data_IF_315648748488
#
_entry.id   IF_315648748488
#
_cell.length_a   1.000
_cell.length_b   1.000
_cell.length_c   1.000
_cell.angle_alpha   90.00
_cell.angle_beta   90.00
_cell.angle_gamma   90.00
#
_symmetry.space_group_name_H-M   'P 1'
#
loop_
_entity.id
_entity.type
_entity.pdbx_description
1 polymer ?
#
# COMPACT_ATOMS: atom_id res chain seq x y z
N UNK A 1 -26.53 2.36 8.46
CA UNK A 1 -25.40 1.13 8.44
C UNK A 1 -25.16 0.47 7.73
N UNK A 2 -26.14 -0.42 7.91
CA UNK A 2 -26.18 -1.83 7.39
C UNK A 2 -25.77 -1.45 5.84
N UNK A 3 -26.45 -0.68 5.08
CA UNK A 3 -26.30 -0.20 3.41
C UNK A 3 -25.43 0.39 3.34
N UNK A 4 -24.83 0.80 3.90
CA UNK A 4 -23.14 1.43 3.59
C UNK A 4 -21.88 0.32 4.01
N UNK A 5 -22.55 -0.70 4.71
CA UNK A 5 -21.38 -1.68 4.92
C UNK A 5 -21.09 -2.82 3.15
N UNK A 6 -22.73 -3.32 3.05
CA UNK A 6 -23.31 -4.11 1.97
C UNK A 6 -22.70 -3.47 1.01
N UNK A 7 -22.76 -1.83 0.66
CA UNK A 7 -22.58 -1.56 -0.62
C UNK A 7 -20.83 -1.32 -1.01
N UNK A 8 -19.68 -1.41 0.11
CA UNK A 8 -18.28 -1.70 0.62
C UNK A 8 -18.07 -3.07 -0.13
N UNK A 9 -18.73 -4.02 0.57
CA UNK A 9 -18.48 -5.11 0.53
C UNK A 9 -18.68 -5.73 -0.67
N UNK A 10 -20.10 -5.71 -1.41
CA UNK A 10 -20.40 -5.52 -2.89
C UNK A 10 -19.78 -5.41 -3.58
N UNK A 11 -19.17 -3.71 -3.45
CA UNK A 11 -18.31 -3.19 -3.93
C UNK A 11 -16.95 -3.86 -4.58
N UNK A 12 -15.98 -4.68 -3.14
CA UNK A 12 -15.26 -5.41 -3.22
C UNK A 12 -15.33 -6.32 -3.62
N UNK A 13 -16.29 -7.68 -3.62
CA UNK A 13 -16.84 -8.35 -4.01
C UNK A 13 -16.67 -8.67 -5.91
N UNK A 14 -16.92 -7.35 -6.23
CA UNK A 14 -17.64 -6.99 -7.77
C UNK A 14 -16.22 -6.47 -8.57
N UNK A 15 -15.05 -6.26 -7.70
CA UNK A 15 -14.03 -5.56 -8.13
C UNK A 15 -13.10 -7.15 -8.22
N UNK A 16 -12.70 -7.37 -7.03
CA UNK A 16 -12.45 -8.77 -7.02
C UNK A 16 -12.32 -10.05 -8.08
N UNK A 17 -14.48 -10.39 -8.44
CA UNK A 17 -14.70 -10.64 -9.20
C UNK A 17 -14.61 -10.31 -10.47
N UNK A 18 -14.79 -8.97 -10.73
CA UNK A 18 -14.47 -8.71 -11.97
C UNK A 18 -13.01 -8.82 -12.84
N UNK A 19 -11.99 -8.39 -11.84
CA UNK A 19 -10.76 -8.72 -12.66
C UNK A 19 -10.63 -10.05 -13.06
N UNK A 20 -11.05 -11.06 -12.23
CA UNK A 20 -11.04 -12.41 -12.62
C UNK A 20 -11.54 -12.97 -14.18
N UNK A 21 -13.22 -12.37 -14.27
CA UNK A 21 -13.64 -12.25 -15.70
C UNK A 21 -12.82 -11.67 -16.48
N UNK A 22 -12.18 -10.44 -16.38
CA UNK A 22 -11.89 -9.64 -17.32
C UNK A 22 -10.53 -10.41 -17.85
N UNK A 23 -9.67 -10.76 -16.93
CA UNK A 23 -8.46 -11.72 -17.17
C UNK A 23 -9.07 -12.73 -17.60
N UNK A 24 -9.76 -13.53 -18.05
CA UNK A 24 -10.42 -14.80 -18.26
C UNK A 24 -10.88 -14.46 -19.78
N UNK A 25 -11.66 -12.95 -19.83
CA UNK A 25 -11.92 -12.68 -21.10
C UNK A 25 -11.39 -12.28 -22.09
N UNK A 26 -10.23 -11.31 -21.51
CA UNK A 26 -9.03 -11.24 -22.37
C UNK A 26 -7.83 -11.69 -22.51
N UNK A 27 -7.73 -13.38 -22.58
CA UNK A 27 -7.38 -14.12 -22.46
C UNK A 27 -6.48 -14.15 -23.94
N UNK A 28 -5.32 -14.04 -24.12
CA UNK A 28 -4.40 -13.73 -25.41
C UNK A 28 -4.70 -12.75 -26.17
N UNK A 29 -5.52 -12.10 -25.48
CA UNK A 29 -5.05 -10.30 -26.12
C UNK A 29 -3.81 -9.75 -25.64
N UNK A 30 -3.69 -8.46 -25.94
CA UNK A 30 -2.42 -7.34 -25.48
C UNK A 30 -2.67 -6.10 -24.93
N UNK A 31 -3.75 -6.05 -23.63
CA UNK A 31 -5.02 -5.16 -23.91
C UNK A 31 -4.04 -3.82 -22.44
N UNK A 32 -2.53 -3.82 -22.86
CA UNK A 32 -1.67 -2.90 -22.08
C UNK A 32 -0.48 -2.43 -23.56
N UNK A 33 -1.06 -2.73 -24.92
CA UNK A 33 0.02 -2.78 -25.65
C UNK A 33 0.06 -1.26 -26.21
N UNK A 34 -0.99 -0.34 -25.93
CA UNK A 34 -0.58 1.20 -26.04
C UNK A 34 0.47 1.60 -24.95
N UNK A 35 0.82 0.59 -24.23
CA UNK A 35 1.85 1.33 -23.10
C UNK A 35 3.06 0.53 -23.49
N UNK A 36 3.45 0.94 -24.71
CA UNK A 36 4.59 0.22 -25.56
C UNK A 36 5.77 0.38 -24.85
N UNK A 37 6.21 1.32 -23.83
CA UNK A 37 7.91 1.13 -23.62
C UNK A 37 7.92 0.30 -22.04
N UNK A 38 6.93 -0.27 -21.83
CA UNK A 38 6.98 -1.09 -20.80
C UNK A 38 7.11 -3.00 -21.64
N UNK A 39 6.95 -3.25 -22.84
CA UNK A 39 7.15 -4.02 -23.27
C UNK A 39 8.72 -4.70 -23.78
N UNK A 40 9.40 -3.47 -23.87
CA UNK A 40 11.03 -3.67 -24.06
C UNK A 40 12.10 -3.51 -23.13
N UNK A 41 11.69 -3.51 -21.95
CA UNK A 41 12.01 -3.76 -21.13
C UNK A 41 11.94 -5.01 -19.86
N UNK A 42 10.94 -5.90 -20.39
CA UNK A 42 10.68 -6.79 -19.85
C UNK A 42 11.90 -7.95 -20.61
N UNK A 43 12.29 -7.97 -21.26
CA UNK A 43 13.19 -8.78 -21.85
C UNK A 43 14.60 -8.89 -20.91
N UNK A 44 15.14 -8.50 -20.10
CA UNK A 44 16.24 -8.27 -19.91
C UNK A 44 16.49 -7.67 -18.29
N UNK A 45 15.10 -7.99 -17.14
CA UNK A 45 15.32 -6.98 -15.87
C UNK A 45 14.14 -7.12 -15.18
N UNK A 46 13.27 -7.97 -15.27
CA UNK A 46 11.93 -8.70 -14.29
C UNK A 46 12.44 -8.27 -13.08
N UNK A 47 11.92 -7.72 -12.12
CA UNK A 47 12.03 -7.07 -11.12
C UNK A 47 11.96 -8.34 -9.87
N UNK A 48 10.72 -9.06 -10.66
CA UNK A 48 10.37 -9.96 -9.34
C UNK A 48 10.19 -11.22 -10.10
N UNK A 49 10.31 -12.61 -8.97
CA UNK A 49 10.50 -14.27 -9.81
C UNK A 49 9.18 -14.78 -10.48
N UNK A 50 8.07 -14.10 -10.49
CA UNK A 50 6.90 -14.32 -11.24
C UNK A 50 6.79 -13.77 -13.09
N UNK A 51 6.65 -15.05 -13.89
CA UNK A 51 6.95 -14.65 -14.98
C UNK A 51 5.74 -13.70 -15.45
N UNK A 52 6.25 -12.98 -16.24
CA UNK A 52 5.73 -12.02 -17.43
C UNK A 52 4.74 -12.70 -18.24
N UNK A 53 3.25 -12.28 -18.29
CA UNK A 53 2.35 -13.59 -18.93
C UNK A 53 1.95 -11.89 -19.69
N UNK A 54 2.99 -11.61 -20.89
CA UNK A 54 2.41 -10.15 -21.97
C UNK A 54 1.20 -10.24 -22.56
N UNK A 55 0.76 -11.54 -22.62
CA UNK A 55 -0.33 -11.78 -23.53
C UNK A 55 -1.70 -11.97 -22.56
N UNK A 56 -1.53 -11.57 -21.51
CA UNK A 56 -2.93 -11.41 -20.21
C UNK A 56 -2.83 -10.02 -19.78
N UNK A 57 -4.04 -9.81 -19.64
CA UNK A 57 -4.80 -8.85 -18.88
C UNK A 57 -4.06 -8.47 -17.42
N UNK A 58 -3.92 -9.65 -16.79
CA UNK A 58 -3.05 -9.76 -15.43
C UNK A 58 -1.71 -10.50 -15.69
N UNK A 59 -0.43 -9.72 -16.10
CA UNK A 59 1.08 -9.95 -16.24
C UNK A 59 1.42 -10.64 -15.11
N UNK A 60 1.28 -10.40 -14.06
CA UNK A 60 1.48 -11.47 -12.37
C UNK A 60 0.42 -11.68 -11.77
N UNK A 61 -0.55 -12.51 -11.68
CA UNK A 61 -1.35 -12.45 -11.02
C UNK A 61 -1.14 -12.96 -9.54
N UNK A 62 -0.07 -13.78 -9.03
CA UNK A 62 0.50 -13.99 -7.50
C UNK A 62 1.08 -12.79 -7.01
N UNK A 63 1.35 -11.49 -7.33
CA UNK A 63 1.85 -10.63 -7.08
C UNK A 63 0.60 -9.08 -7.13
N UNK A 64 -0.18 -9.23 -8.42
CA UNK A 64 -1.57 -8.61 -8.07
C UNK A 64 -2.78 -8.64 -7.24
N UNK A 65 -2.84 -10.10 -6.93
CA UNK A 65 -4.13 -10.73 -6.03
C UNK A 65 -3.83 -9.94 -4.81
N UNK A 66 -2.41 -10.25 -3.67
CA UNK A 66 -2.56 -10.05 -2.38
C UNK A 66 -3.24 -8.31 -2.29
N UNK A 67 -2.86 -7.55 -3.56
CA UNK A 67 -3.03 -5.88 -3.43
C UNK A 67 -4.50 -5.90 -2.89
N UNK A 68 -5.71 -6.63 -3.56
CA UNK A 68 -6.99 -6.69 -2.78
C UNK A 68 -7.13 -6.58 -1.39
N UNK A 69 -5.99 -7.02 -0.34
CA UNK A 69 -6.16 -7.21 1.32
C UNK A 69 -5.59 -5.36 1.24
N UNK A 70 -4.73 -4.76 1.02
CA UNK A 70 -5.37 -3.09 0.75
C UNK A 70 -6.42 -2.47 0.83
N UNK A 71 -6.33 -2.71 -0.58
CA UNK A 71 -8.12 -2.22 -1.12
C UNK A 71 -9.23 -2.50 0.40
N UNK A 72 -9.65 -3.84 0.60
CA UNK A 72 -9.92 -4.37 2.08
C UNK A 72 -10.05 -3.66 3.09
N UNK A 73 -9.01 -3.31 3.80
CA UNK A 73 -7.52 -2.77 4.72
C UNK A 73 -8.54 -0.58 4.46
N UNK A 74 -8.56 -0.28 3.05
CA UNK A 74 -9.29 0.94 2.74
C UNK A 74 -10.58 1.11 2.65
N UNK A 75 -11.30 0.39 2.53
CA UNK A 75 -12.68 -0.18 2.51
C UNK A 75 -12.98 0.29 3.54
N UNK A 76 -11.98 -1.00 4.73
CA UNK A 76 -12.76 -1.02 6.19
C UNK A 76 -12.69 0.67 6.54
N UNK A 77 -11.35 1.26 6.27
CA UNK A 77 -11.50 2.35 7.41
C UNK A 77 -12.17 3.45 6.56
N UNK A 78 -12.45 3.43 5.48
CA UNK A 78 -13.84 4.28 5.13
C UNK A 78 -15.17 3.78 5.53
N UNK A 79 -15.67 2.71 5.67
CA UNK A 79 -16.93 2.53 6.31
C UNK A 79 -16.83 2.84 7.51
N UNK A 80 -15.94 3.04 8.42
CA UNK A 80 -15.37 3.12 9.59
C UNK A 80 -15.46 4.58 10.11
N UNK A 81 -14.69 4.94 9.14
CA UNK A 81 -15.38 6.96 9.24
C UNK A 81 -16.35 7.77 8.97
N UNK A 82 -17.29 6.66 7.86
CA UNK A 82 -18.71 7.36 7.45
C UNK A 82 -19.75 6.65 8.51
N UNK A 83 -19.69 5.79 9.74
CA UNK A 83 -20.51 5.25 10.78
C UNK A 83 -20.20 6.13 11.79
N UNK A 84 -19.19 7.03 11.56
CA UNK A 84 -19.14 8.01 13.16
C UNK A 84 -18.43 7.39 14.27
N UNK A 85 -18.21 5.56 14.35
CA UNK A 85 -17.44 5.21 15.46
C UNK A 85 -16.14 5.95 14.94
N UNK A 86 -15.35 6.34 16.07
CA UNK A 86 -14.02 6.61 16.47
C UNK A 86 -13.55 4.81 16.17
N UNK A 87 -12.90 5.10 15.37
CA UNK A 87 -11.87 3.69 15.37
C UNK A 87 -10.77 3.90 16.17
N UNK A 88 -10.68 2.78 16.74
CA UNK A 88 -9.07 2.53 18.00
C UNK A 88 -8.36 2.83 17.22
N UNK A 89 -8.08 2.75 16.28
CA UNK A 89 -6.77 2.93 15.24
C UNK A 89 -6.38 4.90 15.41
N UNK A 90 -7.65 4.92 14.50
CA UNK A 90 -7.22 6.96 14.76
C UNK A 90 -8.15 7.72 14.92
N UNK A 91 -9.04 7.66 16.11
CA UNK A 91 -9.62 8.07 16.82
C UNK A 91 -10.34 9.05 16.36
N UNK A 92 -10.21 9.43 14.95
CA UNK A 92 -11.31 10.63 13.99
C UNK A 92 -11.42 10.14 12.91
N UNK A 93 -12.00 10.85 12.52
CA UNK A 93 -12.63 10.52 11.01
C UNK A 93 -12.15 10.58 9.85
N UNK A 94 -11.56 12.41 9.70
CA UNK A 94 -10.33 12.47 8.47
C UNK A 94 -9.54 11.76 8.81
N UNK A 95 -8.57 11.31 9.62
CA UNK A 95 -7.31 10.22 10.06
C UNK A 95 -7.82 9.03 9.26
N UNK A 96 -9.07 8.35 9.40
CA UNK A 96 -9.86 7.60 8.83
C UNK A 96 -9.92 7.33 7.64
N UNK A 97 -10.07 8.27 6.87
CA UNK A 97 -10.58 8.81 5.27
C UNK A 97 -9.08 8.80 5.11
N UNK A 98 -8.38 9.69 5.15
CA UNK A 98 -7.32 9.89 4.51
C UNK A 98 -6.26 8.19 4.59
N UNK A 99 -6.26 8.02 5.68
CA UNK A 99 -5.76 6.39 5.61
C UNK A 99 -6.20 5.20 5.01
N UNK A 100 -7.83 5.21 4.84
CA UNK A 100 -8.90 4.37 4.13
C UNK A 100 -7.96 4.61 2.36
N UNK A 101 -8.28 5.60 1.97
CA UNK A 101 -7.88 6.31 0.35
C UNK A 101 -5.88 6.09 0.49
N UNK A 102 -5.19 6.05 1.06
CA UNK A 102 -4.03 6.02 0.83
C UNK A 102 -3.97 4.24 1.01
N UNK A 103 -4.51 3.65 1.17
CA UNK A 103 -4.47 2.16 1.02
C UNK A 103 -5.39 1.88 0.17
N UNK A 104 -6.22 2.71 -0.84
CA UNK A 104 -6.61 2.01 -1.47
C UNK A 104 -6.02 2.64 -2.86
N UNK A 105 -5.27 3.98 -2.88
CA UNK A 105 -4.08 4.15 -3.84
C UNK A 105 -3.00 3.23 -3.98
N UNK A 106 -2.75 2.85 -3.16
CA UNK A 106 -1.60 1.58 -3.10
C UNK A 106 -1.92 0.32 -3.48
N UNK A 107 -3.34 -0.12 -3.16
CA UNK A 107 -3.76 -1.09 -3.86
C UNK A 107 -4.09 -1.23 -5.08
N UNK A 108 -4.67 -0.15 -5.92
CA UNK A 108 -4.87 0.38 -7.32
C UNK A 108 -3.08 0.55 -8.11
N UNK A 109 -2.29 1.15 -7.51
CA UNK A 109 -1.24 1.20 -8.05
C UNK A 109 -0.77 0.25 -7.88
N UNK A 110 -0.23 -0.78 -7.23
CA UNK A 110 0.34 -2.21 -6.95
C UNK A 110 -0.46 -3.11 -8.39
N UNK A 111 -1.70 -3.10 -7.52
CA UNK A 111 -2.21 -3.78 -8.92
C UNK A 111 -1.91 -3.40 -10.28
N UNK A 112 -2.18 -2.57 -10.86
CA UNK A 112 -1.64 -1.60 -12.26
C UNK A 112 -0.46 -1.83 -12.52
N UNK A 113 0.61 -1.57 -11.39
CA UNK A 113 1.58 -2.21 -11.99
C UNK A 113 2.14 -3.46 -12.16
N UNK A 114 1.33 -4.67 -11.14
CA UNK A 114 1.42 -5.60 -11.89
C UNK A 114 0.53 -6.29 -13.03
N UNK A 115 -0.06 -5.68 -13.47
CA UNK A 115 -1.31 -5.80 -14.19
C UNK A 115 -0.69 -5.24 -16.12
N UNK A 116 -0.34 -4.08 -15.79
CA UNK A 116 0.07 -3.80 -17.08
C UNK A 116 1.95 -3.23 -17.30
N UNK A 117 2.56 -3.41 -16.22
CA UNK A 117 4.34 -2.82 -15.59
C UNK A 117 4.23 -1.64 -17.03
N UNK A 118 3.33 -0.75 -16.43
CA UNK A 118 3.34 0.60 -17.00
C UNK A 118 3.95 1.63 -16.27
N UNK A 119 4.80 2.40 -16.54
CA UNK A 119 4.96 3.41 -15.63
C UNK A 119 3.92 4.05 -14.65
N UNK A 120 3.05 4.83 -15.23
CA UNK A 120 2.17 5.00 -14.78
C UNK A 120 1.06 3.86 -13.34
N UNK A 121 1.40 2.94 -13.29
CA UNK A 121 1.03 1.74 -12.35
C UNK A 121 2.19 1.61 -11.47
N UNK A 122 3.32 1.84 -11.87
CA UNK A 122 4.81 1.77 -11.19
C UNK A 122 4.77 3.15 -10.14
N UNK A 123 4.59 4.14 -10.74
CA UNK A 123 4.22 5.71 -10.31
C UNK A 123 3.26 5.37 -9.00
N UNK A 124 1.97 4.99 -9.35
CA UNK A 124 1.02 4.99 -8.20
C UNK A 124 1.27 3.63 -6.78
N UNK A 125 1.86 2.71 -7.77
CA UNK A 125 2.23 1.49 -6.47
C UNK A 125 3.45 2.14 -5.35
N UNK A 126 4.29 2.64 -5.70
CA UNK A 126 5.31 3.32 -5.29
C UNK A 126 5.07 4.60 -4.15
N UNK A 127 4.38 5.50 -5.11
CA UNK A 127 3.37 6.93 -4.36
C UNK A 127 2.75 6.39 -3.20
N UNK A 128 1.91 4.81 -3.42
CA UNK A 128 0.57 4.74 -2.62
C UNK A 128 1.93 4.09 -1.20
N UNK A 129 2.49 3.05 -1.59
CA UNK A 129 3.16 2.38 -0.63
C UNK A 129 4.01 3.71 0.25
N UNK A 130 4.84 4.61 -0.45
CA UNK A 130 5.48 5.70 0.72
C UNK A 130 4.29 6.60 1.01
N UNK A 131 2.86 6.73 0.75
CA UNK A 131 1.86 7.38 1.29
C UNK A 131 0.97 6.50 2.67
N UNK A 132 1.24 5.30 2.40
CA UNK A 132 0.55 4.42 3.50
C UNK A 132 1.69 4.09 4.58
N UNK A 133 2.79 4.55 4.13
CA UNK A 133 3.99 4.25 5.37
C UNK A 133 4.24 5.58 5.86
N UNK A 134 3.72 6.82 5.24
CA UNK A 134 4.16 8.27 6.13
C UNK A 134 2.79 8.52 6.17
N UNK A 135 1.96 7.80 6.29
CA UNK A 135 0.52 8.27 7.29
C UNK A 135 0.40 7.16 8.05
N UNK A 136 1.53 6.31 8.69
CA UNK A 136 1.53 5.33 10.02
C UNK A 136 2.68 6.08 10.58
N UNK A 137 3.60 6.24 10.19
CA UNK A 137 4.74 7.13 10.82
C UNK A 137 4.36 8.51 10.99
N UNK A 138 3.90 9.53 10.19
CA UNK A 138 3.34 10.73 10.76
C UNK A 138 2.45 10.54 12.36
N UNK A 139 1.33 9.49 12.07
CA UNK A 139 0.43 9.40 13.22
C UNK A 139 1.03 9.05 14.10
N UNK A 140 1.99 8.43 14.27
CA UNK A 140 2.60 7.88 15.56
C UNK A 140 3.31 8.43 16.61
N UNK A 141 3.63 9.54 15.07
CA UNK A 141 4.83 10.69 15.71
C UNK A 141 4.04 11.99 16.85
N UNK A 142 2.34 12.21 16.10
CA UNK A 142 1.85 12.84 16.46
C UNK A 142 0.78 12.57 17.89
N UNK A 143 0.68 11.15 17.63
CA UNK A 143 0.36 10.69 19.50
C UNK A 143 1.68 11.40 20.56
N UNK A 144 2.60 11.98 20.43
CA UNK A 144 3.59 12.66 21.07
C UNK A 144 3.66 13.96 21.11
N UNK A 145 3.00 14.39 20.45
CA UNK A 145 2.64 15.89 20.36
C UNK A 145 1.25 16.09 21.37
N UNK A 146 1.76 16.77 22.09
CA UNK A 146 0.77 17.15 23.34
C UNK A 146 0.05 18.65 22.83
N UNK A 147 -0.84 18.99 21.83
CA UNK A 147 -1.95 20.17 21.36
C UNK A 147 -3.13 20.20 22.40
N UNK A 148 -3.01 21.02 22.88
CA UNK A 148 -4.37 21.00 23.40
C UNK A 148 -6.01 20.88 22.60
N UNK A 149 -5.26 21.61 21.25
CA UNK A 149 -6.81 22.13 20.42
C UNK A 149 -6.86 21.11 19.28
N UNK A 150 -6.74 19.73 19.99
CA UNK A 150 -7.17 18.79 18.43
C UNK A 150 -7.61 19.04 17.14
N UNK A 151 -8.38 19.82 16.79
CA UNK A 151 -8.73 20.25 15.61
C UNK A 151 -7.33 20.97 14.88
N UNK A 152 -6.74 21.85 15.50
CA UNK A 152 -5.38 22.20 15.33
C UNK A 152 -4.62 21.07 14.71
N UNK A 153 -4.27 20.24 15.46
CA UNK A 153 -3.11 19.32 15.43
C UNK A 153 -3.52 18.15 14.40
N UNK A 154 -5.06 18.15 13.98
CA UNK A 154 -5.72 16.91 12.56
C UNK A 154 -5.67 18.33 11.45
N UNK A 155 -5.44 19.55 11.87
CA UNK A 155 -5.17 20.12 10.16
C UNK A 155 -3.75 20.25 9.79
N UNK A 156 -2.90 20.24 10.63
CA UNK A 156 -1.57 20.38 10.60
C UNK A 156 -1.31 19.01 10.26
N UNK A 157 -1.51 18.07 10.78
CA UNK A 157 -1.46 16.66 10.25
C UNK A 157 -1.28 16.34 8.94
N UNK A 158 -3.07 17.01 8.18
CA UNK A 158 -3.82 16.73 6.58
C UNK A 158 -2.36 17.94 5.79
N UNK A 159 -2.52 18.85 6.57
CA UNK A 159 -1.47 19.98 5.45
C UNK A 159 0.02 19.18 5.59
N UNK A 160 0.64 18.51 6.90
CA UNK A 160 1.85 17.90 6.27
C UNK A 160 1.72 16.69 5.70
N UNK A 161 0.97 15.91 5.70
CA UNK A 161 0.58 14.97 5.02
C UNK A 161 0.47 15.13 3.47
N UNK A 162 -0.78 16.44 3.31
CA UNK A 162 -0.73 16.36 1.83
C UNK A 162 0.32 17.02 1.07
N UNK A 163 1.41 17.85 1.86
CA UNK A 163 2.54 18.66 1.29
C UNK A 163 3.33 17.46 0.83
N UNK A 164 4.21 16.26 1.84
CA UNK A 164 4.93 15.57 1.90
C UNK A 164 4.08 14.95 0.83
N UNK A 165 2.59 14.20 0.42
CA UNK A 165 2.68 13.28 -0.50
C UNK A 165 2.22 13.88 -1.85
N UNK A 166 2.61 15.38 -2.06
CA UNK A 166 2.70 15.92 -3.48
C UNK A 166 4.06 15.92 -3.37
N UNK A 167 5.28 15.86 -2.76
CA UNK A 167 6.48 16.00 -3.16
C UNK A 167 6.74 14.29 -3.59
N UNK A 168 6.49 13.34 -2.65
CA UNK A 168 6.75 12.08 -2.74
C UNK A 168 5.84 11.51 -4.15
N UNK A 169 4.60 12.33 -4.56
CA UNK A 169 4.10 11.74 -5.92
C UNK A 169 5.15 11.86 -7.41
N UNK A 170 5.69 13.17 -6.49
CA UNK A 170 6.79 14.07 -8.28
C UNK A 170 8.21 13.01 -7.99
N UNK A 171 8.49 12.53 -6.69
CA UNK A 171 10.05 11.97 -6.44
C UNK A 171 9.46 10.08 -7.00
N UNK A 172 8.07 9.96 -6.93
CA UNK A 172 7.75 8.06 -7.59
C UNK A 172 8.05 8.36 -8.90
N UNK A 173 8.30 9.61 -9.62
CA UNK A 173 8.22 9.83 -11.18
C UNK A 173 9.81 8.71 -11.76
N UNK A 174 10.20 7.70 -11.28
CA UNK A 174 11.29 7.06 -11.85
C UNK A 174 11.09 5.86 -12.61
N UNK A 175 11.47 5.49 -13.48
CA UNK A 175 10.96 4.22 -14.67
C UNK A 175 12.28 3.81 -14.70
N UNK A 176 12.20 2.38 -14.31
CA UNK A 176 13.07 1.45 -14.18
C UNK A 176 14.38 2.17 -14.93
N UNK A 177 15.32 2.63 -14.84
CA UNK A 177 16.49 2.63 -15.13
C UNK A 177 17.54 1.32 -14.49
N UNK A 178 18.09 0.65 -14.78
CA UNK A 178 19.32 -0.51 -14.45
C UNK A 178 19.62 -0.70 -13.37
N UNK A 179 18.88 0.05 -12.15
CA UNK A 179 19.88 -1.04 -10.75
C UNK A 179 18.03 -0.02 -10.10
N UNK A 180 17.75 -1.46 -9.51
CA UNK A 180 16.34 -1.37 -8.66
C UNK A 180 16.42 -0.40 -7.53
N UNK A 181 15.69 0.80 -7.66
CA UNK A 181 16.13 2.01 -6.99
C UNK A 181 16.37 2.09 -5.62
N UNK A 182 17.30 1.55 -5.11
CA UNK A 182 17.37 1.60 -3.07
C UNK A 182 16.28 3.18 -3.07
N UNK A 183 16.08 3.61 -3.40
CA UNK A 183 15.16 4.99 -2.77
C UNK A 183 14.22 4.49 -2.44
N UNK A 184 13.29 3.65 -3.23
CA UNK A 184 12.15 3.30 -3.23
C UNK A 184 12.18 2.95 -1.46
N UNK A 185 13.12 1.82 -1.56
CA UNK A 185 12.75 0.49 -0.06
C UNK A 185 14.01 1.77 1.26
N UNK A 186 14.88 2.56 0.75
CA UNK A 186 15.32 3.04 2.12
C UNK A 186 14.57 4.21 2.59
N UNK A 187 13.50 5.17 1.84
CA UNK A 187 12.65 5.94 2.69
C UNK A 187 11.46 5.09 3.32
N UNK A 188 10.82 3.75 2.88
CA UNK A 188 10.06 2.74 3.88
C UNK A 188 10.65 2.36 4.41
N UNK A 189 11.81 1.50 4.88
CA UNK A 189 12.37 1.16 5.65
C UNK A 189 12.79 2.50 6.83
N UNK A 190 13.28 3.58 5.97
CA UNK A 190 13.18 4.71 7.08
C UNK A 190 11.81 4.64 7.88
N UNK A 191 10.56 5.29 7.43
CA UNK A 191 9.73 5.44 7.65
C UNK A 191 9.23 4.62 9.01
N UNK A 192 9.54 3.51 8.48
CA UNK A 192 9.49 2.10 9.44
C UNK A 192 10.10 1.86 10.80
N UNK A 193 11.34 2.40 10.83
CA UNK A 193 12.11 2.84 11.90
C UNK A 193 11.91 3.64 12.46
N UNK A 194 11.51 4.73 12.30
CA UNK A 194 10.95 5.52 12.92
C UNK A 194 9.37 5.33 13.35
N UNK A 195 8.36 5.00 12.70
CA UNK A 195 7.60 4.58 13.69
C UNK A 195 7.61 3.59 14.58
N UNK A 196 8.09 2.42 14.40
CA UNK A 196 8.75 1.34 15.84
C UNK A 196 9.17 1.91 16.71
N UNK A 197 10.25 3.21 16.64
CA UNK A 197 10.37 4.00 17.80
C UNK A 197 9.91 4.36 18.27
N UNK A 198 8.73 5.00 17.43
CA UNK A 198 8.04 5.76 18.05
C UNK A 198 6.70 5.17 19.08
N UNK A 199 6.08 4.11 18.45
CA UNK A 199 5.50 3.27 18.69
C UNK A 199 6.18 3.32 20.07
N UNK A 200 7.01 2.17 19.86
CA UNK A 200 8.37 1.83 21.20
C UNK A 200 8.18 2.86 22.42
N UNK A 201 8.58 3.64 22.01
CA UNK A 201 8.45 5.09 23.26
C UNK A 201 7.23 5.27 23.73
N UNK A 202 6.51 5.51 22.48
CA UNK A 202 4.74 5.88 23.29
C UNK A 202 4.03 4.73 24.34
N UNK A 203 4.57 3.15 23.92
CA UNK A 203 3.98 2.40 24.28
C UNK A 203 4.58 2.10 26.13
N UNK A 204 6.03 2.51 26.33
CA UNK A 204 7.02 2.22 27.09
C UNK A 204 6.32 3.78 28.24
N UNK A 205 5.88 5.00 27.75
CA UNK A 205 5.97 5.99 28.63
C UNK A 205 4.37 5.95 28.95
N UNK A 206 3.47 5.67 27.88
CA UNK A 206 2.29 5.47 28.33
C UNK A 206 1.80 3.93 29.40
N UNK A 207 0.61 4.66 30.17
CA UNK A 207 0.16 2.84 30.56
C UNK A 207 -0.69 2.28 30.04
N UNK A 208 0.07 1.50 28.46
CA UNK A 208 -0.79 0.87 27.50
C UNK A 208 -1.04 -0.98 27.78
N UNK A 209 -2.40 -1.02 27.07
CA UNK A 209 -2.24 -2.67 27.84
C UNK A 209 -1.85 -3.61 26.96
N UNK A 210 -1.33 -4.37 27.93
CA UNK A 210 -0.61 -5.54 27.29
C UNK A 210 -1.01 -6.30 26.16
N UNK A 211 -2.64 -6.02 25.40
CA UNK A 211 -3.03 -6.58 24.64
C UNK A 211 -1.94 -5.95 23.03
N UNK A 212 -1.65 -3.95 23.58
CA UNK A 212 -1.94 -3.67 22.58
C UNK A 212 0.12 -3.92 22.16
N UNK A 213 0.88 -4.20 22.88
CA UNK A 213 2.28 -4.53 23.13
C UNK A 213 2.25 -5.89 22.39
N UNK A 214 1.26 -6.81 22.50
CA UNK A 214 1.17 -8.42 21.84
C UNK A 214 0.71 -7.87 20.30
N UNK A 215 -0.46 -6.98 19.79
CA UNK A 215 -0.47 -6.49 18.40
C UNK A 215 0.76 -6.11 17.70
N UNK A 216 1.31 -5.51 18.49
CA UNK A 216 2.57 -4.44 17.93
C UNK A 216 3.72 -5.72 17.53
N UNK A 217 4.35 -6.48 18.30
CA UNK A 217 5.02 -7.39 18.28
C UNK A 217 4.44 -8.56 17.04
N UNK A 218 3.17 -9.09 17.03
CA UNK A 218 2.43 -9.20 15.80
C UNK A 218 2.56 -8.42 14.26
N UNK A 219 2.77 -7.52 14.93
CA UNK A 219 2.71 -6.34 13.32
C UNK A 219 4.15 -6.46 13.09
N UNK A 220 5.40 -6.33 14.04
CA UNK A 220 6.63 -6.63 13.54
C UNK A 220 7.15 -7.46 13.00
N UNK A 221 6.02 -8.70 13.83
CA UNK A 221 7.04 -10.37 13.25
C UNK A 221 6.09 -10.01 11.53
N UNK A 222 5.39 -9.63 10.54
CA UNK A 222 4.51 -9.82 9.53
C UNK A 222 5.11 -8.85 8.67
N UNK A 223 6.00 -7.89 9.09
CA UNK A 223 6.59 -6.70 8.43
C UNK A 223 8.24 -7.54 8.59
N UNK A 224 8.81 -8.33 9.40
CA UNK A 224 9.84 -8.87 9.07
C UNK A 224 9.60 -9.92 8.23
N UNK A 225 8.92 -10.66 8.27
CA UNK A 225 8.30 -12.00 7.39
C UNK A 225 8.05 -11.33 5.75
N UNK A 226 6.96 -10.16 5.70
CA UNK A 226 6.78 -9.66 4.20
C UNK A 226 8.49 -9.27 3.65
N UNK A 227 9.16 -8.64 4.86
CA UNK A 227 10.53 -8.37 4.16
C UNK A 227 11.25 -9.36 3.33
N UNK A 228 11.57 -10.50 4.30
CA UNK A 228 12.26 -11.71 3.80
C UNK A 228 11.51 -11.91 3.00
N UNK A 229 10.43 -12.14 2.39
CA UNK A 229 9.78 -12.88 1.14
C UNK A 229 9.72 -11.60 0.00
N UNK A 230 9.65 -10.98 0.45
CA UNK A 230 10.40 -9.16 -0.82
C UNK A 230 11.91 -9.13 -0.95
N UNK A 231 12.93 -9.85 -0.29
CA UNK A 231 14.26 -9.92 -0.35
C UNK A 231 14.07 -11.19 -1.44
N UNK A 232 13.81 -12.23 -0.72
CA UNK A 232 14.35 -13.81 -1.66
C UNK A 232 13.46 -13.12 -2.64
N UNK A 233 12.19 -12.96 -3.07
CA UNK A 233 11.61 -12.48 -4.19
C UNK A 233 12.71 -11.84 -5.51
N UNK A 234 12.98 -10.85 -4.88
CA UNK A 234 14.00 -9.58 -5.71
C UNK A 234 15.24 -10.30 -5.84
N UNK A 235 15.99 -11.08 -5.08
CA UNK A 235 17.05 -12.08 -5.18
C UNK A 235 17.11 -12.97 -5.94
N UNK A 236 15.91 -13.59 -6.27
CA UNK A 236 15.52 -14.86 -7.04
C UNK A 236 16.23 -15.89 -6.80
N UNK A 237 16.21 -16.00 -5.32
CA UNK A 237 16.42 -17.06 -4.20
C UNK A 237 15.76 -18.46 -4.34
N UNK A 238 14.28 -17.80 -3.54
CA UNK A 238 13.00 -19.12 -4.15
C UNK A 238 11.81 -18.44 -5.13
N UNK A 239 11.94 -18.49 -6.73
CA UNK A 239 11.45 -18.66 -7.63
C UNK A 239 11.30 -19.67 -8.37
N UNK A 240 9.61 -19.53 -8.24
CA UNK A 240 8.82 -21.04 -8.71
C UNK A 240 8.99 -20.71 -10.06
N UNK A 241 9.68 -21.21 -11.47
CA UNK A 241 9.54 -21.25 -12.90
C UNK A 241 7.99 -21.10 -13.66
N UNK A 242 7.14 -21.38 -12.61
CA UNK A 242 5.86 -21.83 -13.47
C UNK A 242 4.92 -21.24 -12.78
N UNK A 243 4.97 -20.34 -11.59
CA UNK A 243 3.63 -19.43 -10.94
C UNK A 243 3.36 -18.25 -11.33
#
# INVERSE_FOLDING_TARGET
MLVVRSFFIILFVTLFVGVFVLDWYLAGTIPWSHYESSIQQSINGIPFCEYDRSRSFLREKANSLPDFSFLGVGFYMLVRSIEAKSNSLTKTIILSVINGLTNCVHAFGLWLNHACRCQFGHRLDVAGMWLVTLFITLYSLMQHIRIENKKITHYLFTFMFLLIAYILWHASDVYYPESYDNREKILVIGCMIIFLISEFVYMKFSKVKKKQMKLFGFGLMMILIGGLCGHLNAAKIICWPKS
#
